data_IF_573900158421
#
_entry.id   IF_573900158421
#
_cell.length_a   1.000
_cell.length_b   1.000
_cell.length_c   1.000
_cell.angle_alpha   90.00
_cell.angle_beta   90.00
_cell.angle_gamma   90.00
#
_symmetry.space_group_name_H-M   'P 1'
#
loop_
_entity.id
_entity.type
_entity.pdbx_description
1 polymer ?
#
# COMPACT_ATOMS: atom_id res chain seq x y z
N UNK A 1 -36.72 -19.97 -27.14
CA UNK A 1 -35.46 -18.76 -26.70
C UNK A 1 -34.66 -19.04 -25.38
N UNK A 2 -33.56 -20.01 -26.46
CA UNK A 2 -32.90 -20.57 -25.56
C UNK A 2 -31.69 -18.75 -24.61
N UNK A 3 -32.60 -19.26 -23.26
CA UNK A 3 -31.09 -18.90 -22.41
C UNK A 3 -29.64 -19.43 -22.39
N UNK A 4 -28.65 -18.78 -23.08
CA UNK A 4 -27.30 -18.77 -22.90
C UNK A 4 -26.97 -18.73 -21.32
N UNK A 5 -27.51 -19.49 -20.86
CA UNK A 5 -26.58 -20.05 -19.59
C UNK A 5 -24.96 -19.98 -19.43
N UNK A 6 -24.20 -18.66 -19.86
CA UNK A 6 -22.12 -18.47 -19.32
C UNK A 6 -22.29 -18.93 -18.11
N UNK A 7 -21.97 -20.61 -18.73
CA UNK A 7 -21.12 -20.66 -16.86
C UNK A 7 -20.16 -20.49 -16.97
N UNK A 8 -19.37 -19.11 -16.38
CA UNK A 8 -18.24 -18.39 -16.16
C UNK A 8 -17.77 -19.57 -15.37
N UNK A 9 -17.14 -20.77 -15.91
CA UNK A 9 -15.99 -21.63 -15.19
C UNK A 9 -14.91 -21.25 -15.32
N UNK A 10 -14.84 -20.32 -13.50
CA UNK A 10 -13.63 -19.81 -12.51
C UNK A 10 -13.19 -20.92 -12.69
N UNK A 11 -11.83 -20.63 -13.35
CA UNK A 11 -10.54 -21.22 -13.24
C UNK A 11 -9.96 -20.42 -11.81
N UNK A 12 -9.78 -20.57 -10.58
CA UNK A 12 -9.67 -20.47 -9.29
C UNK A 12 -8.52 -20.01 -9.72
N UNK A 13 -8.42 -18.84 -9.56
CA UNK A 13 -6.87 -17.62 -9.67
C UNK A 13 -5.95 -18.53 -8.50
N UNK A 14 -4.64 -18.61 -9.07
CA UNK A 14 -3.48 -19.50 -7.96
C UNK A 14 -3.58 -18.47 -6.88
N UNK A 15 -3.61 -19.94 -5.73
CA UNK A 15 -3.93 -19.95 -4.64
C UNK A 15 -2.90 -18.67 -4.02
N UNK A 16 -3.16 -17.59 -3.29
CA UNK A 16 -2.85 -16.18 -2.85
C UNK A 16 -2.81 -15.11 -3.51
N UNK A 17 -3.56 -15.00 -4.74
CA UNK A 17 -3.93 -13.53 -5.42
C UNK A 17 -5.38 -13.19 -4.63
N UNK A 18 -5.39 -11.92 -4.12
CA UNK A 18 -6.46 -11.35 -3.49
C UNK A 18 -7.41 -11.09 -4.70
N UNK A 19 -8.75 -11.29 -4.54
CA UNK A 19 -9.36 -10.24 -5.33
C UNK A 19 -10.18 -9.14 -5.19
N UNK A 20 -9.68 -8.26 -4.33
CA UNK A 20 -10.36 -7.35 -4.08
C UNK A 20 -10.08 -5.76 -4.98
N UNK A 21 -11.00 -5.18 -5.31
CA UNK A 21 -10.62 -4.33 -6.15
C UNK A 21 -9.67 -3.45 -6.29
N UNK A 22 -8.79 -3.08 -5.19
CA UNK A 22 -7.34 -2.38 -5.35
C UNK A 22 -6.51 -2.60 -5.65
N UNK A 23 -5.96 -4.66 -5.14
CA UNK A 23 -5.33 -5.52 -5.60
C UNK A 23 -5.72 -5.76 -7.10
N UNK A 24 -6.45 -6.10 -7.60
CA UNK A 24 -6.91 -5.88 -8.87
C UNK A 24 -6.77 -5.37 -10.10
N UNK A 25 -6.62 -3.79 -9.31
CA UNK A 25 -6.16 -2.92 -10.56
C UNK A 25 -5.04 -2.68 -10.69
N UNK A 26 -3.74 -3.25 -9.49
CA UNK A 26 -2.31 -2.42 -9.36
C UNK A 26 -1.77 -3.95 -9.16
N UNK A 27 -1.84 -5.02 -9.39
CA UNK A 27 -1.69 -6.20 -8.90
C UNK A 27 -0.09 -6.38 -9.84
N UNK A 28 0.35 -6.11 -10.44
CA UNK A 28 1.84 -6.47 -11.52
C UNK A 28 2.43 -5.26 -10.90
N UNK A 29 2.03 -4.08 -10.69
CA UNK A 29 3.09 -3.35 -9.46
C UNK A 29 3.71 -3.94 -8.16
N UNK A 30 2.23 -3.90 -7.04
CA UNK A 30 2.36 -4.70 -5.94
C UNK A 30 3.20 -5.77 -5.92
N UNK A 31 3.14 -6.72 -6.76
CA UNK A 31 4.23 -7.91 -6.74
C UNK A 31 5.30 -7.42 -7.16
N UNK A 32 5.71 -6.33 -8.41
CA UNK A 32 6.93 -6.03 -8.38
C UNK A 32 7.73 -5.68 -7.45
N UNK A 33 7.08 -4.71 -6.84
CA UNK A 33 7.29 -3.88 -5.24
C UNK A 33 8.11 -5.02 -4.43
N UNK A 34 6.79 -5.53 -3.92
CA UNK A 34 6.88 -6.80 -3.35
C UNK A 34 8.20 -7.75 -2.96
N UNK A 35 7.86 -8.20 -4.50
CA UNK A 35 9.50 -8.99 -4.73
C UNK A 35 10.94 -8.11 -4.94
N UNK A 36 11.01 -6.91 -5.00
CA UNK A 36 11.70 -5.89 -4.59
C UNK A 36 12.66 -5.86 -3.13
N UNK A 37 11.11 -5.22 -3.00
CA UNK A 37 11.33 -5.21 -1.04
C UNK A 37 11.91 -6.20 -0.01
N UNK A 38 10.98 -8.12 -0.48
CA UNK A 38 11.11 -9.11 0.32
C UNK A 38 11.79 -10.42 -0.90
N UNK A 39 13.07 -10.29 -1.35
CA UNK A 39 13.23 -11.55 -2.82
C UNK A 39 12.71 -12.55 -1.87
N UNK A 40 12.08 -13.12 -0.89
CA UNK A 40 12.16 -14.27 -0.56
C UNK A 40 10.24 -14.09 -0.22
N UNK A 41 9.93 -13.54 -0.88
CA UNK A 41 8.22 -13.29 -1.23
C UNK A 41 7.67 -14.34 -1.86
N UNK A 42 7.01 -14.76 -1.15
CA UNK A 42 5.84 -16.18 -1.75
C UNK A 42 4.21 -15.61 -2.48
N UNK A 43 3.62 -15.31 -1.18
CA UNK A 43 2.09 -14.63 -1.37
C UNK A 43 1.73 -13.48 -0.06
N UNK A 44 0.50 -13.22 -1.02
CA UNK A 44 -0.23 -11.92 0.17
C UNK A 44 -1.24 -12.51 0.18
N UNK A 45 -1.76 -12.75 1.41
CA UNK A 45 -3.07 -13.15 2.05
C UNK A 45 -4.04 -12.29 2.48
N UNK A 46 -4.98 -11.84 2.01
CA UNK A 46 -5.49 -10.67 2.74
C UNK A 46 -6.40 -11.00 4.00
N UNK A 47 -6.47 -10.04 5.15
CA UNK A 47 -6.64 -10.24 6.16
C UNK A 47 -7.78 -9.77 6.52
N UNK A 48 -8.19 -8.69 7.14
CA UNK A 48 -9.20 -7.73 7.28
C UNK A 48 -9.41 -5.95 6.38
N UNK A 49 -9.54 -5.60 6.54
CA UNK A 49 -10.27 -4.31 6.21
C UNK A 49 -10.97 -3.09 6.97
N UNK A 50 -10.19 -2.21 7.51
CA UNK A 50 -10.53 -0.96 8.39
C UNK A 50 -10.94 0.25 7.92
N UNK A 51 -12.12 0.61 6.94
CA UNK A 51 -12.32 2.24 6.27
C UNK A 51 -12.04 1.52 4.58
N UNK A 52 -10.81 2.24 4.55
CA UNK A 52 -10.43 2.22 3.13
C UNK A 52 -8.72 1.63 2.98
N UNK A 53 -8.66 0.75 4.14
CA UNK A 53 -7.33 0.52 4.51
C UNK A 53 -7.35 -1.28 4.66
N UNK A 54 -7.11 -2.03 3.09
CA UNK A 54 -6.92 -3.15 3.00
C UNK A 54 -5.48 -3.87 3.70
N UNK A 55 -6.00 -5.21 3.74
CA UNK A 55 -4.39 -5.62 5.48
C UNK A 55 -4.40 -6.72 4.72
N UNK A 56 -3.17 -6.95 4.32
CA UNK A 56 -2.40 -8.30 3.65
C UNK A 56 -1.07 -9.14 4.55
N UNK A 57 -1.44 -10.01 4.54
CA UNK A 57 -0.23 -10.75 5.42
C UNK A 57 0.93 -11.16 4.28
N UNK A 58 2.13 -10.45 4.47
CA UNK A 58 3.09 -11.05 3.66
C UNK A 58 3.74 -12.53 3.69
N UNK A 59 3.73 -13.62 3.00
CA UNK A 59 4.55 -14.52 3.25
C UNK A 59 5.39 -14.86 2.28
N UNK A 60 6.74 -15.35 3.13
CA UNK A 60 8.11 -15.85 2.25
C UNK A 60 7.69 -17.49 1.77
N UNK A 61 8.48 -17.98 1.06
CA UNK A 61 8.58 -19.15 0.58
C UNK A 61 8.61 -20.44 1.91
N UNK A 62 8.81 -20.51 2.91
CA UNK A 62 8.56 -21.26 3.73
C UNK A 62 7.38 -20.93 4.71
N UNK A 63 6.55 -19.91 4.41
CA UNK A 63 5.39 -19.54 4.34
C UNK A 63 5.45 -18.82 6.22
N UNK A 64 6.84 -18.17 6.56
CA UNK A 64 6.70 -17.39 7.56
C UNK A 64 6.31 -15.80 6.90
N UNK A 65 5.83 -15.66 8.16
CA UNK A 65 5.46 -13.73 7.81
C UNK A 65 6.43 -12.79 7.74
N UNK A 66 6.61 -12.29 7.03
CA UNK A 66 7.90 -11.04 6.60
C UNK A 66 7.62 -10.00 6.83
N UNK A 67 5.98 -9.65 6.37
CA UNK A 67 5.81 -8.21 6.88
C UNK A 67 4.25 -8.42 6.57
N UNK A 68 3.63 -6.80 6.60
CA UNK A 68 2.04 -6.32 6.13
C UNK A 68 2.32 -5.67 5.33
N UNK A 69 1.79 -5.82 4.46
CA UNK A 69 1.35 -4.88 2.93
C UNK A 69 -0.31 -4.37 3.73
N UNK A 70 -0.52 -2.80 3.03
CA UNK A 70 -1.46 -2.19 3.46
C UNK A 70 -2.05 -1.14 1.95
N UNK A 71 -3.14 -1.68 1.14
CA UNK A 71 -3.32 -0.97 0.35
C UNK A 71 -4.42 0.33 0.70
N UNK A 72 -4.12 1.69 -0.12
CA UNK A 72 -5.44 2.71 0.60
C UNK A 72 -5.48 3.23 -0.43
N UNK A 73 -6.09 4.36 -0.14
CA UNK A 73 -6.01 6.38 -0.94
C UNK A 73 -5.47 6.98 -0.03
N UNK A 74 -5.15 8.02 0.16
CA UNK A 74 -4.57 9.65 0.26
C UNK A 74 -5.05 10.34 -0.62
N UNK A 75 -5.67 11.88 0.33
CA UNK A 75 -6.12 12.97 -0.45
C UNK A 75 -4.78 13.63 -0.79
N UNK A 76 -5.16 13.95 -1.99
CA UNK A 76 -4.05 15.09 -2.63
C UNK A 76 -4.69 16.31 -2.86
N UNK A 77 -4.71 17.21 -3.43
CA UNK A 77 -4.70 18.97 -3.74
C UNK A 77 -6.52 18.95 -4.30
N UNK A 78 -6.75 17.89 -5.08
CA UNK A 78 -7.94 17.95 -5.76
C UNK A 78 -8.69 16.28 -6.11
N UNK A 79 -7.31 15.63 -6.32
CA UNK A 79 -8.06 14.32 -6.17
C UNK A 79 -7.39 13.22 -5.48
N UNK A 80 -7.77 12.03 -5.01
CA UNK A 80 -7.17 11.15 -4.03
C UNK A 80 -5.98 10.62 -4.84
N UNK A 81 -5.07 9.55 -4.39
CA UNK A 81 -4.23 8.54 -5.12
C UNK A 81 -4.27 7.30 -4.38
N UNK A 82 -4.09 6.65 -4.98
CA UNK A 82 -3.62 5.11 -3.89
C UNK A 82 -2.29 4.99 -3.93
N UNK A 83 -1.90 4.28 -2.40
CA UNK A 83 -0.92 3.75 -2.27
C UNK A 83 -0.91 2.10 -1.67
N UNK A 84 0.43 1.69 -1.54
CA UNK A 84 0.87 0.31 -0.89
C UNK A 84 1.55 1.06 0.44
N UNK A 85 1.49 0.51 1.12
CA UNK A 85 2.85 0.76 2.48
C UNK A 85 3.18 -0.83 2.74
N UNK A 86 4.16 -0.98 2.69
CA UNK A 86 4.56 -1.91 3.66
C UNK A 86 5.40 -2.20 4.57
N UNK A 87 5.12 -2.66 5.70
CA UNK A 87 5.47 -2.73 7.17
C UNK A 87 6.38 -4.23 7.43
N UNK A 88 7.19 -4.32 8.25
CA UNK A 88 8.01 -4.91 8.57
C UNK A 88 7.01 -5.67 9.93
N UNK A 89 7.13 -6.96 10.71
CA UNK A 89 6.99 -7.51 11.82
C UNK A 89 6.89 -6.54 13.05
N UNK A 90 7.81 -5.84 12.91
CA UNK A 90 7.79 -4.43 14.44
C UNK A 90 7.39 -3.71 13.81
N UNK A 91 6.50 -3.16 13.01
CA UNK A 91 5.48 -2.12 12.07
C UNK A 91 6.33 -0.85 11.94
N UNK A 92 7.67 -1.08 11.73
CA UNK A 92 8.84 -0.36 10.97
C UNK A 92 8.22 -0.23 9.35
N UNK A 93 8.10 0.85 8.63
CA UNK A 93 7.65 1.17 7.49
C UNK A 93 8.82 0.41 6.46
N UNK A 94 9.03 0.04 5.98
CA UNK A 94 10.06 -0.66 4.79
C UNK A 94 9.93 -0.48 3.17
N UNK A 95 8.51 0.08 2.86
CA UNK A 95 8.09 0.77 1.76
C UNK A 95 6.62 1.54 1.78
N UNK A 96 7.06 2.21 0.92
CA UNK A 96 5.49 3.09 0.66
C UNK A 96 5.87 3.26 -0.86
N UNK A 97 4.86 2.77 -1.74
CA UNK A 97 4.70 3.65 -3.23
C UNK A 97 3.49 3.82 -3.77
N UNK A 98 3.32 5.27 -4.11
CA UNK A 98 2.14 5.50 -4.99
C UNK A 98 2.03 4.80 -5.78
N UNK A 99 0.70 4.17 -5.93
CA UNK A 99 0.66 3.36 -7.62
C UNK A 99 -0.39 3.69 -8.54
N UNK A 100 -1.18 4.69 -8.08
CA UNK A 100 -1.88 5.77 -9.08
C UNK A 100 -1.94 7.04 -8.58
N UNK A 101 -1.07 7.86 -9.22
CA UNK A 101 -1.67 9.50 -9.26
C UNK A 101 -2.18 10.15 -10.21
N UNK A 102 -3.42 10.26 -9.60
CA UNK A 102 -4.98 10.80 -10.69
C UNK A 102 -4.62 12.95 -11.49
N UNK A 103 -3.66 13.33 -10.43
CA UNK A 103 -3.84 14.91 -10.50
C UNK A 103 -2.96 15.41 -11.51
N UNK A 104 -2.23 16.24 -11.97
CA UNK A 104 -1.79 17.03 -13.06
C UNK A 104 -0.66 17.70 -12.02
N UNK A 105 -0.63 17.97 -10.54
CA UNK A 105 -0.10 18.97 -9.72
C UNK A 105 0.41 18.17 -8.68
N UNK A 106 1.49 18.08 -7.92
CA UNK A 106 1.66 17.24 -7.24
C UNK A 106 2.17 15.75 -7.03
N UNK A 107 1.99 15.29 -8.25
CA UNK A 107 3.17 13.81 -8.44
C UNK A 107 4.51 13.57 -8.20
N UNK A 108 5.51 14.86 -7.62
CA UNK A 108 6.27 15.35 -6.96
C UNK A 108 6.65 14.02 -5.57
N UNK A 109 5.28 13.95 -4.68
CA UNK A 109 5.52 12.67 -3.65
C UNK A 109 5.65 11.47 -4.17
N UNK A 110 5.90 11.11 -5.61
CA UNK A 110 6.08 9.59 -5.82
C UNK A 110 7.62 9.42 -6.16
N UNK A 111 8.48 10.44 -5.72
CA UNK A 111 9.86 10.12 -6.02
C UNK A 111 10.63 9.20 -4.61
N UNK A 112 11.13 8.38 -5.24
CA UNK A 112 11.39 7.35 -4.14
C UNK A 112 12.52 7.69 -3.03
N UNK A 113 13.30 8.41 -3.54
CA UNK A 113 14.22 9.16 -2.40
C UNK A 113 13.18 10.25 -1.34
N UNK A 114 12.40 10.74 -1.75
CA UNK A 114 11.32 11.64 -0.51
C UNK A 114 10.79 10.69 0.18
N UNK A 115 10.05 9.80 -0.09
CA UNK A 115 9.58 8.87 0.47
C UNK A 115 10.12 7.86 1.10
N UNK A 116 11.58 7.54 1.21
CA UNK A 116 12.67 7.09 2.32
C UNK A 116 12.52 7.43 2.99
N UNK A 117 12.15 8.89 3.34
CA UNK A 117 12.16 9.94 4.74
C UNK A 117 11.41 9.08 6.05
N UNK A 118 9.92 8.01 5.70
CA UNK A 118 9.18 7.54 6.74
C UNK A 118 9.72 6.23 6.82
N UNK A 119 10.83 5.86 6.05
CA UNK A 119 11.12 4.27 6.38
C UNK A 119 12.54 4.26 7.59
N UNK A 120 11.68 3.10 8.81
CA UNK A 120 12.68 2.84 9.87
C UNK A 120 12.80 3.76 10.72
N UNK A 121 11.86 4.82 10.80
CA UNK A 121 11.96 6.11 11.62
C UNK A 121 11.53 5.91 13.42
N UNK A 122 12.61 6.17 13.98
CA UNK A 122 11.92 5.69 15.28
C UNK A 122 10.88 6.58 15.95
N UNK A 123 10.60 7.92 15.38
CA UNK A 123 9.41 8.18 15.38
C UNK A 123 7.57 7.46 15.26
N UNK A 124 7.10 7.80 16.17
CA UNK A 124 5.86 7.79 16.39
C UNK A 124 4.84 8.43 15.56
N UNK A 125 5.70 9.40 15.11
CA UNK A 125 4.01 10.70 14.28
C UNK A 125 4.83 11.61 13.17
N UNK A 126 4.81 11.24 12.06
CA UNK A 126 5.45 12.31 10.82
C UNK A 126 4.82 13.61 10.97
N UNK A 127 5.28 14.94 10.40
CA UNK A 127 5.25 16.37 10.53
C UNK A 127 5.94 16.81 9.00
N UNK A 128 4.79 17.31 8.84
CA UNK A 128 4.95 18.38 7.41
C UNK A 128 6.76 19.46 7.89
N UNK A 129 7.47 19.43 7.14
CA UNK A 129 8.57 20.60 7.40
C UNK A 129 9.28 20.81 8.84
N UNK A 130 8.96 19.38 9.42
CA UNK A 130 9.91 18.92 10.80
C UNK A 130 10.74 17.94 10.75
N UNK A 131 10.00 16.77 10.80
CA UNK A 131 10.82 15.30 9.86
C UNK A 131 10.65 15.03 9.08
N UNK A 132 9.82 15.49 8.23
CA UNK A 132 9.70 15.24 6.76
C UNK A 132 9.54 16.22 5.81
N UNK A 133 10.57 16.10 4.93
CA UNK A 133 10.98 17.74 4.17
C UNK A 133 10.37 18.10 3.10
N UNK A 134 9.75 19.23 2.87
CA UNK A 134 9.05 19.87 1.97
C UNK A 134 9.07 18.96 0.20
N UNK A 135 7.77 18.89 -0.20
CA UNK A 135 8.47 19.09 -1.67
C UNK A 135 7.78 19.98 -2.65
N UNK A 136 8.66 20.18 -3.43
CA UNK A 136 7.97 21.72 -4.28
C UNK A 136 6.77 20.98 -5.30
N UNK A 137 5.88 21.94 -5.33
CA UNK A 137 4.64 21.50 -6.06
C UNK A 137 3.67 20.46 -5.53
N UNK A 138 4.01 19.81 -4.40
CA UNK A 138 3.55 19.21 -3.32
C UNK A 138 2.66 19.09 -1.97
N UNK A 139 2.57 19.94 -2.05
CA UNK A 139 2.51 20.21 -0.38
C UNK A 139 1.20 19.55 0.01
N UNK A 140 -0.18 19.98 -0.55
CA UNK A 140 -1.67 19.47 -0.24
C UNK A 140 -1.23 17.50 -0.28
N UNK A 141 -0.63 17.05 -1.30
CA UNK A 141 -0.65 15.68 -1.37
C UNK A 141 0.69 14.83 -0.49
N UNK A 142 1.50 15.72 -0.16
CA UNK A 142 2.84 15.50 0.76
C UNK A 142 1.49 15.71 2.08
N UNK A 143 0.67 16.76 2.56
CA UNK A 143 0.26 16.78 3.85
C UNK A 143 -0.77 15.30 4.46
N UNK A 144 -1.38 15.12 3.04
CA UNK A 144 -2.65 14.06 2.87
C UNK A 144 -1.53 12.41 2.95
N UNK A 145 -0.82 12.71 2.30
CA UNK A 145 0.13 11.23 2.62
C UNK A 145 0.58 11.22 3.78
N UNK A 146 1.40 12.17 4.30
CA UNK A 146 1.57 12.10 6.04
C UNK A 146 0.08 11.68 6.95
N UNK A 147 -0.89 12.61 7.10
CA UNK A 147 -2.13 12.51 7.57
C UNK A 147 -2.58 10.86 7.62
N UNK A 148 -2.25 10.20 6.16
CA UNK A 148 -2.73 8.60 6.02
C UNK A 148 -1.77 7.76 6.89
N UNK A 149 -0.57 7.99 6.80
CA UNK A 149 0.70 7.17 7.43
C UNK A 149 0.64 7.48 8.94
N UNK A 150 0.55 8.70 9.48
CA UNK A 150 0.01 9.00 11.06
C UNK A 150 -1.29 8.25 11.38
N UNK A 151 -2.41 8.49 10.35
CA UNK A 151 -3.34 7.27 10.71
C UNK A 151 -3.45 5.59 10.73
N UNK A 152 -2.73 5.03 9.88
CA UNK A 152 -2.73 3.90 9.61
C UNK A 152 -1.76 3.21 10.22
N UNK A 153 -0.95 3.64 11.32
CA UNK A 153 0.24 2.94 12.28
C UNK A 153 -0.54 2.77 13.12
N UNK A 154 -1.47 3.33 13.98
CA UNK A 154 -1.75 3.01 14.73
C UNK A 154 -3.13 1.34 14.75
N UNK A 155 -3.80 0.99 13.57
CA UNK A 155 -4.03 0.50 13.29
C UNK A 155 -3.64 -1.06 13.12
N UNK A 156 -1.55 -1.02 12.83
CA UNK A 156 -1.33 -1.82 12.83
C UNK A 156 -1.22 -3.07 14.32
N UNK A 157 -1.59 -2.05 15.31
CA UNK A 157 -2.01 -3.12 16.44
C UNK A 157 -3.18 -4.28 16.49
N UNK A 158 -4.23 -3.55 15.56
CA UNK A 158 -5.70 -4.39 15.98
C UNK A 158 -5.18 -5.47 15.03
N UNK A 159 -4.27 -5.71 14.54
CA UNK A 159 -4.28 -6.85 13.14
C UNK A 159 -3.19 -8.05 13.42
N UNK A 160 -2.46 -8.01 14.82
CA UNK A 160 -1.90 -8.59 14.69
C UNK A 160 -2.52 -9.80 15.69
#
# INVERSE_FOLDING_TARGET
MFRFLIILLLMGAPSGIPDQPFWASHNKQIIKELTVWSPTFAKAEYQKSIGTREFYKILDKAGAAVGTLILTDAQGRLEKFDLMVVVDPTNKIGLIRILKYRSEFGSEITNKKWLAQFYNQPESTFVFRKNIDAVSGATFSSQGLINEINALLPCLTEIK
#
